data_IF_555698225153
#
_entry.id   IF_555698225153
#
_cell.length_a   1.000
_cell.length_b   1.000
_cell.length_c   1.000
_cell.angle_alpha   90.00
_cell.angle_beta   90.00
_cell.angle_gamma   90.00
#
_symmetry.space_group_name_H-M   'P 1'
#
loop_
_entity.id
_entity.type
_entity.pdbx_description
1 polymer ?
#
# COMPACT_ATOMS: atom_id res chain seq x y z
N UNK A 1 39.60 29.78 37.95
CA UNK A 1 40.05 28.83 38.56
C UNK A 1 39.88 27.69 37.30
N UNK A 2 40.90 27.21 37.01
CA UNK A 2 41.47 25.74 35.55
C UNK A 2 41.58 24.60 36.40
N UNK A 3 40.95 23.33 36.26
CA UNK A 3 40.87 22.33 35.77
C UNK A 3 41.19 21.54 34.52
N UNK A 4 42.27 21.17 34.33
CA UNK A 4 42.93 20.05 33.37
C UNK A 4 42.04 18.83 32.80
N UNK A 5 42.32 18.47 31.77
CA UNK A 5 42.02 17.61 30.79
C UNK A 5 42.78 16.48 31.50
N UNK A 6 42.49 15.70 31.83
CA UNK A 6 43.12 14.00 31.73
C UNK A 6 42.78 13.12 29.91
N UNK A 7 43.38 12.73 28.98
CA UNK A 7 43.57 11.66 27.95
C UNK A 7 44.50 10.45 28.60
N UNK A 8 43.71 9.95 28.61
CA UNK A 8 44.88 8.57 29.03
C UNK A 8 44.41 7.62 27.94
N UNK A 9 45.89 7.65 27.16
CA UNK A 9 46.27 6.45 25.87
C UNK A 9 46.71 5.55 26.23
N UNK A 10 46.41 4.11 25.86
CA UNK A 10 47.41 3.02 25.40
C UNK A 10 47.54 1.60 26.55
N UNK A 11 47.72 0.53 25.65
CA UNK A 11 48.39 0.41 24.34
C UNK A 11 47.95 -0.84 23.82
N UNK A 12 48.47 -1.19 22.16
CA UNK A 12 48.40 -1.68 21.23
C UNK A 12 48.57 -3.66 22.32
N UNK A 13 47.81 -4.38 21.09
CA UNK A 13 48.23 -6.01 21.72
C UNK A 13 48.29 -6.58 20.40
N UNK A 14 48.88 -7.08 19.83
CA UNK A 14 48.75 -8.05 18.46
C UNK A 14 48.26 -9.05 18.75
N UNK A 15 48.24 -9.94 17.55
CA UNK A 15 48.15 -11.21 17.17
C UNK A 15 46.68 -12.04 17.48
N UNK A 16 45.49 -12.55 16.55
CA UNK A 16 46.08 -13.40 15.48
C UNK A 16 45.32 -14.30 14.63
N UNK A 17 44.78 -14.13 13.33
CA UNK A 17 44.24 -15.23 12.72
C UNK A 17 42.98 -16.44 13.35
N UNK A 18 41.57 -16.60 12.94
CA UNK A 18 41.16 -17.86 13.02
C UNK A 18 39.85 -17.66 12.14
N UNK A 19 40.03 -17.65 11.11
CA UNK A 19 38.77 -17.75 10.51
C UNK A 19 38.83 -19.65 10.18
N UNK A 20 37.31 -19.35 11.36
CA UNK A 20 36.78 -21.16 11.09
C UNK A 20 36.00 -21.05 10.01
N UNK A 21 36.36 -21.49 8.94
CA UNK A 21 35.63 -22.32 7.51
C UNK A 21 34.66 -23.24 8.14
N UNK A 22 33.10 -22.67 8.38
CA UNK A 22 32.37 -23.58 8.12
C UNK A 22 32.27 -24.88 7.18
N UNK A 23 32.08 -25.95 7.55
CA UNK A 23 31.80 -27.17 6.80
C UNK A 23 30.87 -27.43 5.95
N UNK A 24 30.83 -27.65 4.83
CA UNK A 24 29.76 -27.63 4.42
C UNK A 24 28.33 -28.78 4.99
N UNK A 25 27.06 -28.36 5.37
CA UNK A 25 26.20 -29.54 6.08
C UNK A 25 25.63 -30.04 4.33
N UNK A 26 25.81 -31.43 4.38
CA UNK A 26 25.17 -32.19 3.17
C UNK A 26 24.03 -31.93 3.17
N UNK A 27 22.78 -31.74 2.16
CA UNK A 27 21.47 -32.36 2.73
C UNK A 27 21.21 -33.56 2.77
N UNK A 28 20.18 -34.10 4.14
CA UNK A 28 20.20 -35.36 4.06
C UNK A 28 18.42 -35.61 3.55
N UNK A 29 18.88 -37.10 3.04
CA UNK A 29 17.09 -36.80 2.07
C UNK A 29 16.11 -37.31 3.44
N UNK A 30 14.89 -36.21 2.95
CA UNK A 30 13.44 -36.97 3.37
C UNK A 30 12.84 -38.22 3.43
N UNK A 31 13.29 -38.75 4.57
CA UNK A 31 12.36 -40.27 4.95
C UNK A 31 10.83 -39.40 5.76
N UNK A 32 9.80 -40.46 5.45
CA UNK A 32 8.81 -39.86 5.22
C UNK A 32 7.59 -39.25 4.77
N UNK A 33 6.45 -40.06 3.93
CA UNK A 33 5.63 -40.05 3.14
C UNK A 33 4.78 -39.27 3.98
N UNK A 34 4.32 -38.14 4.25
CA UNK A 34 3.19 -37.71 5.20
C UNK A 34 1.85 -37.17 4.10
N UNK A 35 0.51 -38.38 4.16
CA UNK A 35 -0.38 -37.99 3.24
C UNK A 35 -1.08 -36.59 3.13
N UNK A 36 -1.36 -36.49 2.13
CA UNK A 36 -2.02 -34.69 1.76
C UNK A 36 -3.37 -35.34 1.54
N UNK A 37 -4.40 -34.56 2.39
CA UNK A 37 -5.61 -34.22 1.76
C UNK A 37 -6.04 -33.73 0.63
N UNK A 38 -5.87 -34.46 -0.21
CA UNK A 38 -6.76 -34.63 -1.71
C UNK A 38 -7.64 -33.25 -1.85
N UNK A 39 -7.62 -31.79 -2.19
CA UNK A 39 -8.83 -31.15 -1.98
C UNK A 39 -9.80 -31.53 -2.96
N UNK A 40 -11.00 -32.40 -2.29
CA UNK A 40 -11.93 -32.13 -3.21
C UNK A 40 -12.49 -30.93 -3.84
N UNK A 41 -12.50 -31.31 -4.72
CA UNK A 41 -13.71 -30.53 -6.05
C UNK A 41 -14.84 -29.85 -5.00
N UNK A 42 -14.83 -28.70 -4.89
CA UNK A 42 -15.88 -28.05 -4.31
C UNK A 42 -16.77 -27.74 -5.09
N UNK A 43 -17.97 -28.40 -4.85
CA UNK A 43 -19.55 -28.10 -5.48
C UNK A 43 -19.92 -26.59 -5.52
N UNK A 44 -20.23 -26.51 -7.21
CA UNK A 44 -20.95 -24.99 -7.06
C UNK A 44 -22.13 -25.04 -5.99
N UNK A 45 -22.37 -23.65 -5.57
CA UNK A 45 -23.49 -23.46 -4.80
C UNK A 45 -24.41 -22.67 -5.65
N UNK A 46 -25.88 -23.56 -5.73
CA UNK A 46 -26.93 -23.00 -6.79
C UNK A 46 -27.49 -21.86 -6.33
N UNK A 47 -28.00 -20.81 -7.41
CA UNK A 47 -28.10 -19.22 -7.80
C UNK A 47 -28.84 -18.78 -6.37
N UNK A 48 -28.07 -17.43 -6.58
CA UNK A 48 -28.93 -16.85 -5.68
C UNK A 48 -29.39 -15.53 -6.50
N UNK A 49 -30.56 -14.44 -6.36
CA UNK A 49 -31.62 -13.76 -6.74
C UNK A 49 -30.96 -13.13 -7.72
N UNK A 50 -31.21 -12.86 -9.42
CA UNK A 50 -30.73 -12.51 -10.10
C UNK A 50 -30.21 -10.95 -10.14
N UNK A 51 -29.10 -10.59 -10.01
CA UNK A 51 -28.67 -8.81 -9.69
C UNK A 51 -28.86 -8.26 -10.73
N UNK A 52 -29.71 -7.44 -10.09
CA UNK A 52 -30.58 -5.94 -11.04
C UNK A 52 -29.30 -5.30 -11.81
N UNK A 53 -28.94 -5.28 -13.14
CA UNK A 53 -27.48 -5.11 -13.11
C UNK A 53 -27.78 -3.57 -12.95
N UNK A 54 -27.38 -2.71 -12.02
CA UNK A 54 -26.30 -1.03 -12.10
C UNK A 54 -25.50 -0.98 -13.01
N UNK A 55 -26.16 -0.26 -13.93
CA UNK A 55 -24.72 0.32 -14.70
C UNK A 55 -23.50 0.85 -14.24
N UNK A 56 -22.86 0.03 -13.55
CA UNK A 56 -21.64 0.62 -13.18
C UNK A 56 -20.92 -0.20 -14.44
N UNK A 57 -20.09 0.28 -15.31
CA UNK A 57 -19.49 0.18 -16.46
C UNK A 57 -18.40 -1.22 -16.72
N UNK A 58 -18.85 -1.93 -17.97
CA UNK A 58 -18.20 -3.73 -17.71
C UNK A 58 -16.82 -3.68 -17.17
N UNK A 59 -15.72 -2.52 -15.72
CA UNK A 59 -15.07 -2.67 -15.18
C UNK A 59 -15.00 -3.71 -14.24
N UNK A 60 -14.42 -4.69 -13.45
CA UNK A 60 -14.20 -5.91 -12.52
C UNK A 60 -14.63 -5.05 -11.09
N UNK A 61 -15.94 -4.95 -10.14
CA UNK A 61 -15.35 -3.99 -9.13
C UNK A 61 -14.09 -3.86 -8.19
N UNK A 62 -13.60 -4.74 -8.40
CA UNK A 62 -12.28 -4.94 -7.39
C UNK A 62 -10.69 -4.86 -8.47
N UNK A 63 -11.11 -4.47 -9.58
CA UNK A 63 -10.05 -3.46 -10.08
C UNK A 63 -9.41 -2.55 -9.74
N UNK A 64 -8.16 -1.96 -9.76
CA UNK A 64 -7.69 -0.99 -9.57
C UNK A 64 -8.47 0.11 -10.14
N UNK A 65 -8.70 1.18 -9.08
CA UNK A 65 -9.37 2.12 -8.97
C UNK A 65 -8.28 3.06 -10.09
N UNK A 66 -7.08 3.12 -10.56
CA UNK A 66 -6.63 3.66 -11.73
C UNK A 66 -7.22 3.48 -13.06
N UNK A 67 -8.05 2.65 -12.91
CA UNK A 67 -8.83 1.88 -14.36
C UNK A 67 -9.99 1.99 -14.06
N UNK A 68 -10.87 1.41 -13.08
CA UNK A 68 -12.25 1.72 -12.68
C UNK A 68 -12.92 3.34 -13.21
N UNK A 69 -11.92 4.13 -11.83
CA UNK A 69 -12.19 5.65 -12.63
C UNK A 69 -12.89 6.16 -13.57
N UNK A 70 -12.11 5.62 -14.73
CA UNK A 70 -11.95 5.75 -16.00
C UNK A 70 -13.13 5.84 -16.97
N UNK A 71 -14.49 4.91 -15.65
CA UNK A 71 -15.33 4.10 -16.42
C UNK A 71 -16.69 5.18 -15.80
N UNK A 72 -16.36 5.59 -15.08
CA UNK A 72 -17.10 6.47 -14.14
C UNK A 72 -17.80 7.95 -14.60
N UNK A 73 -19.09 8.13 -14.47
CA UNK A 73 -19.83 8.96 -14.87
C UNK A 73 -19.50 10.46 -14.39
N UNK A 74 -19.18 11.27 -15.44
CA UNK A 74 -18.32 12.43 -15.01
C UNK A 74 -19.66 13.79 -14.61
N UNK A 75 -18.79 14.37 -13.75
CA UNK A 75 -19.95 15.61 -13.20
C UNK A 75 -20.45 16.41 -14.02
N UNK A 76 -21.37 16.70 -13.83
CA UNK A 76 -22.08 17.67 -14.32
C UNK A 76 -21.06 18.42 -14.85
N UNK A 77 -21.31 19.66 -16.57
CA UNK A 77 -20.53 20.41 -16.69
C UNK A 77 -20.89 21.94 -15.95
N UNK A 78 -21.65 21.74 -15.44
CA UNK A 78 -21.95 22.80 -14.61
C UNK A 78 -21.93 23.50 -13.21
N UNK A 79 -20.71 22.45 -12.68
CA UNK A 79 -20.03 22.06 -11.42
C UNK A 79 -19.01 22.36 -11.27
N UNK A 80 -18.16 22.91 -12.63
CA UNK A 80 -16.91 22.77 -13.52
C UNK A 80 -16.47 24.07 -13.26
N UNK A 81 -15.25 24.97 -12.20
CA UNK A 81 -14.88 25.90 -12.48
C UNK A 81 -13.54 26.35 -12.61
N UNK A 82 -13.12 24.67 -12.64
CA UNK A 82 -11.55 24.76 -13.29
C UNK A 82 -11.04 24.04 -13.91
N UNK A 83 -9.74 23.59 -14.60
CA UNK A 83 -9.28 23.00 -15.31
C UNK A 83 -9.11 21.19 -14.47
N UNK A 84 -8.92 20.83 -13.51
CA UNK A 84 -8.75 19.80 -13.34
C UNK A 84 -10.65 18.82 -13.13
N UNK A 85 -10.58 18.20 -13.56
CA UNK A 85 -12.36 16.63 -13.28
C UNK A 85 -11.86 16.24 -12.02
N UNK A 86 -11.09 15.54 -12.33
CA UNK A 86 -10.58 14.56 -11.26
C UNK A 86 -9.10 14.76 -10.95
N UNK A 87 -8.88 14.10 -9.42
CA UNK A 87 -7.55 13.73 -8.52
C UNK A 87 -8.13 12.22 -8.36
N UNK A 88 -6.42 11.57 -8.19
CA UNK A 88 -6.19 11.02 -7.09
C UNK A 88 -5.33 11.10 -6.22
N UNK A 89 -5.76 10.68 -5.15
CA UNK A 89 -5.16 10.98 -3.24
C UNK A 89 -4.87 9.34 -3.20
N UNK A 90 -3.86 9.66 -3.36
CA UNK A 90 -2.67 8.41 -2.83
C UNK A 90 -2.32 8.80 -1.44
N UNK A 91 -2.97 8.48 -0.58
CA UNK A 91 -3.43 8.12 0.94
C UNK A 91 -2.30 7.01 1.12
N UNK A 92 -0.74 7.17 1.80
CA UNK A 92 -0.12 6.23 2.18
C UNK A 92 -0.17 6.05 3.62
N UNK A 93 0.08 5.08 4.16
CA UNK A 93 0.07 4.87 5.66
C UNK A 93 1.80 4.40 6.35
N UNK A 94 2.55 4.93 6.94
CA UNK A 94 3.77 4.62 7.63
C UNK A 94 3.15 4.02 8.85
N UNK A 95 4.22 4.23 10.34
CA UNK A 95 3.49 3.42 11.68
C UNK A 95 2.68 4.28 11.99
N UNK A 96 1.25 4.49 11.80
CA UNK A 96 -0.51 5.13 11.70
C UNK A 96 -1.06 4.43 13.05
N UNK A 97 -1.98 5.00 13.83
CA UNK A 97 -2.69 4.10 14.30
C UNK A 97 -4.43 3.96 13.18
N UNK A 98 -4.18 4.74 11.93
CA UNK A 98 -5.49 5.04 11.38
C UNK A 98 -6.35 6.32 11.96
N UNK A 99 -5.94 6.99 12.66
CA UNK A 99 -6.37 8.11 13.38
C UNK A 99 -6.79 9.60 12.80
N UNK A 100 -6.14 9.57 11.68
CA UNK A 100 -6.72 10.55 10.76
C UNK A 100 -7.94 9.92 9.79
N UNK A 101 -7.54 8.82 9.25
CA UNK A 101 -8.56 8.47 8.53
C UNK A 101 -9.74 8.70 9.30
N UNK A 102 -10.09 7.90 10.34
CA UNK A 102 -11.53 8.12 11.24
C UNK A 102 -11.66 9.63 11.10
N UNK A 103 -10.99 10.84 11.48
CA UNK A 103 -11.26 11.97 11.34
C UNK A 103 -11.54 12.55 10.32
N UNK A 104 -11.02 12.25 9.13
CA UNK A 104 -11.40 12.53 7.60
C UNK A 104 -12.63 11.99 7.19
N UNK A 105 -13.38 10.85 7.58
CA UNK A 105 -14.26 9.94 7.45
C UNK A 105 -15.22 10.44 8.11
N UNK A 106 -15.39 10.96 9.30
CA UNK A 106 -16.20 11.79 10.40
C UNK A 106 -16.28 13.12 9.91
N UNK A 107 -15.98 13.72 8.92
CA UNK A 107 -16.09 14.94 8.87
C UNK A 107 -17.42 15.27 7.72
N UNK A 108 -18.18 16.70 8.12
CA UNK A 108 -19.18 17.37 7.78
C UNK A 108 -19.29 18.49 7.04
N UNK A 109 -18.17 19.07 6.70
CA UNK A 109 -18.52 20.04 5.96
C UNK A 109 -17.03 20.86 5.14
N UNK A 110 -16.41 20.33 4.18
CA UNK A 110 -17.82 18.86 3.39
C UNK A 110 -17.54 17.59 3.73
N UNK A 111 -18.20 16.40 3.72
CA UNK A 111 -17.99 15.67 4.07
C UNK A 111 -17.25 14.41 2.89
N UNK A 112 -16.56 13.19 3.29
CA UNK A 112 -15.58 12.93 2.36
C UNK A 112 -16.29 12.27 0.59
N UNK A 113 -17.87 11.68 1.23
CA UNK A 113 -18.73 11.51 0.07
C UNK A 113 -19.06 12.22 -1.00
N UNK A 114 -19.17 13.66 -0.37
CA UNK A 114 -19.49 14.97 -1.40
C UNK A 114 -18.22 14.96 -2.39
N UNK A 115 -16.43 14.72 -1.87
CA UNK A 115 -15.62 14.91 -2.82
C UNK A 115 -15.26 13.87 -3.70
N UNK A 116 -16.01 12.50 -3.35
CA UNK A 116 -15.74 11.17 -3.70
C UNK A 116 -16.80 11.37 -4.86
N UNK A 117 -18.17 12.09 -4.53
CA UNK A 117 -19.00 11.93 -5.68
C UNK A 117 -18.46 13.10 -6.66
N UNK A 118 -18.17 14.32 -6.56
CA UNK A 118 -17.66 15.60 -6.83
C UNK A 118 -18.91 16.14 -7.41
N UNK A 119 -19.72 16.27 -5.97
CA UNK A 119 -20.92 16.95 -6.37
C UNK A 119 -20.71 18.69 -5.77
N UNK A 120 -19.47 18.50 -5.36
CA UNK A 120 -18.77 20.19 -5.02
C UNK A 120 -18.74 20.87 -5.96
N UNK A 121 -19.26 22.28 -6.37
CA UNK A 121 -18.70 23.15 -7.14
C UNK A 121 -17.46 23.30 -7.30
N UNK A 122 -16.43 24.08 -8.27
CA UNK A 122 -15.14 24.11 -8.06
C UNK A 122 -14.48 22.98 -7.39
N UNK A 123 -14.39 21.85 -7.18
CA UNK A 123 -13.66 21.50 -6.72
C UNK A 123 -13.64 19.93 -7.83
N UNK A 124 -12.50 19.42 -8.05
CA UNK A 124 -12.40 17.82 -8.77
C UNK A 124 -12.83 17.10 -7.74
N UNK A 125 -13.30 16.19 -8.91
CA UNK A 125 -14.02 14.49 -7.93
C UNK A 125 -12.62 14.20 -7.19
N UNK A 126 -12.67 13.33 -6.33
CA UNK A 126 -11.02 12.37 -5.24
C UNK A 126 -11.26 11.05 -5.70
N UNK A 127 -10.45 10.30 -6.12
CA UNK A 127 -10.52 8.92 -6.16
C UNK A 127 -9.19 8.62 -5.26
N UNK A 128 -9.80 7.82 -4.21
CA UNK A 128 -9.22 8.11 -3.16
C UNK A 128 -8.72 6.25 -2.83
N UNK A 129 -7.21 6.13 -3.44
CA UNK A 129 -6.40 4.82 -3.15
C UNK A 129 -5.75 5.07 -1.72
N UNK A 130 -6.59 4.25 -0.52
CA UNK A 130 -6.33 3.70 0.37
C UNK A 130 -6.38 2.78 1.48
N UNK A 131 -5.70 2.38 2.24
CA UNK A 131 -4.93 1.06 2.75
C UNK A 131 -6.68 0.67 3.27
N UNK A 132 -7.85 1.91 3.82
CA UNK A 132 -8.54 1.06 4.94
C UNK A 132 -9.49 1.55 4.14
N UNK A 133 -9.72 2.79 2.81
CA UNK A 133 -11.19 2.89 2.24
C UNK A 133 -11.17 2.50 0.99
N UNK A 134 -9.82 1.49 0.18
CA UNK A 134 -10.32 1.42 -0.95
C UNK A 134 -11.33 -0.27 -1.00
N UNK A 135 -12.20 -0.08 -2.53
CA UNK A 135 -12.30 -1.47 -2.41
C UNK A 135 -11.72 -2.22 -2.75
N UNK A 136 -10.99 -2.21 -3.37
CA UNK A 136 -9.77 -3.07 -4.16
C UNK A 136 -8.94 -3.45 -3.07
N UNK A 137 -7.84 -4.44 -3.17
CA UNK A 137 -6.85 -4.73 -2.21
C UNK A 137 -6.02 -5.97 -2.50
N UNK A 138 -4.70 -6.24 -2.37
CA UNK A 138 -3.94 -6.65 -2.36
C UNK A 138 -3.15 -6.28 -3.43
N UNK A 139 -2.96 -7.00 -4.74
CA UNK A 139 -1.90 -6.81 -6.18
C UNK A 139 -2.68 -5.88 -6.72
N UNK A 140 -4.24 -5.62 -6.82
CA UNK A 140 -5.00 -4.18 -7.40
C UNK A 140 -5.05 -3.26 -6.68
N UNK A 141 -4.51 -3.08 -5.80
CA UNK A 141 -4.42 -2.15 -4.23
C UNK A 141 -2.93 -1.95 -5.14
N UNK A 142 -1.95 -2.47 -4.98
CA UNK A 142 -0.33 -2.05 -4.84
C UNK A 142 -0.60 -1.92 -6.57
N UNK A 143 -1.15 -2.11 -7.30
CA UNK A 143 -1.45 -1.95 -8.74
C UNK A 143 -1.65 0.01 -8.79
N UNK A 144 -2.06 0.31 -8.45
CA UNK A 144 -2.44 2.12 -8.45
C UNK A 144 -1.14 2.54 -8.16
N UNK A 145 -0.01 2.15 -6.92
CA UNK A 145 0.67 2.90 -7.00
C UNK A 145 1.92 2.75 -8.01
N UNK A 146 2.39 1.63 -8.42
CA UNK A 146 2.99 1.06 -10.04
C UNK A 146 2.78 2.33 -10.92
N UNK A 147 1.00 2.35 -10.98
CA UNK A 147 0.46 3.67 -11.99
C UNK A 147 0.68 4.61 -11.55
N UNK A 148 0.66 5.26 -10.51
CA UNK A 148 0.72 6.37 -10.19
C UNK A 148 2.30 6.86 -10.34
N UNK A 149 3.64 5.96 -10.17
CA UNK A 149 4.80 5.77 -10.47
C UNK A 149 4.99 6.18 -11.58
N UNK A 150 4.46 5.56 -12.58
CA UNK A 150 4.90 5.07 -13.93
C UNK A 150 4.33 6.27 -14.74
N UNK A 151 3.00 7.21 -14.05
CA UNK A 151 2.26 8.24 -14.61
C UNK A 151 1.36 7.70 -15.41
N UNK A 152 0.94 6.51 -15.42
CA UNK A 152 -0.06 5.96 -16.41
C UNK A 152 -1.83 5.71 -15.53
N UNK A 153 -1.85 6.93 -14.62
CA UNK A 153 -2.69 7.63 -14.29
C UNK A 153 -3.71 8.85 -14.91
N UNK A 154 -4.70 8.14 -15.24
CA UNK A 154 -5.35 9.40 -16.26
C UNK A 154 -5.97 10.78 -15.84
N UNK A 155 -5.42 11.07 -14.53
CA UNK A 155 -5.45 12.09 -14.08
C UNK A 155 -4.36 12.61 -13.30
N UNK A 156 -3.94 13.81 -12.32
CA UNK A 156 -3.11 14.50 -11.53
C UNK A 156 -3.29 13.76 -10.52
N UNK A 157 -2.17 13.13 -9.44
CA UNK A 157 -2.24 12.75 -8.00
C UNK A 157 -1.58 13.91 -6.76
N UNK A 158 -1.98 13.70 -5.88
CA UNK A 158 -1.80 14.11 -4.61
C UNK A 158 -1.15 12.87 -3.95
N UNK A 159 0.10 12.54 -2.83
CA UNK A 159 0.45 12.14 -1.88
C UNK A 159 0.15 12.91 -0.58
N UNK A 160 -0.73 11.95 0.16
CA UNK A 160 -0.66 12.08 1.54
C UNK A 160 -0.20 11.12 2.07
N UNK A 161 0.41 11.19 3.22
CA UNK A 161 1.09 10.40 3.86
C UNK A 161 0.64 10.82 5.58
N UNK A 162 0.30 9.68 6.13
CA UNK A 162 -0.44 9.66 7.24
C UNK A 162 0.52 8.42 8.41
N UNK A 163 0.77 9.02 9.92
CA UNK A 163 1.55 8.11 10.13
C UNK A 163 3.15 8.87 10.15
N UNK A 164 4.21 8.05 10.84
CA UNK A 164 5.66 8.44 10.61
C UNK A 164 6.20 7.44 10.00
N UNK A 165 7.29 7.87 9.40
CA UNK A 165 7.73 7.26 8.23
C UNK A 165 9.22 6.52 8.95
N UNK A 166 9.85 5.17 8.98
CA UNK A 166 10.32 4.53 10.06
C UNK A 166 11.64 4.36 9.34
N UNK A 167 13.12 4.48 9.75
CA UNK A 167 14.08 4.31 9.43
C UNK A 167 14.51 3.07 9.05
N UNK A 168 14.23 2.40 7.80
CA UNK A 168 15.11 0.85 7.55
C UNK A 168 16.10 1.03 7.47
N UNK A 169 17.02 1.76 7.74
CA UNK A 169 18.16 0.92 7.86
C UNK A 169 18.63 0.50 9.42
N UNK A 170 17.74 0.49 10.20
CA UNK A 170 17.89 -0.27 11.41
C UNK A 170 16.79 -0.99 11.47
N UNK A 171 16.10 -2.03 10.33
CA UNK A 171 15.17 -2.37 10.74
C UNK A 171 15.81 -3.91 10.61
N UNK A 172 17.43 -4.13 9.72
CA UNK A 172 17.83 -5.38 9.44
C UNK A 172 17.64 -6.23 8.78
N UNK A 173 17.19 -7.27 8.66
CA UNK A 173 17.08 -8.28 7.66
C UNK A 173 15.20 -8.17 7.20
N UNK A 174 14.55 -7.52 8.58
CA UNK A 174 13.27 -7.28 7.97
C UNK A 174 12.62 -6.14 7.75
N UNK A 175 11.60 -5.69 7.74
CA UNK A 175 11.09 -3.88 7.91
C UNK A 175 10.29 -3.55 9.43
N UNK A 176 10.02 -2.19 9.06
CA UNK A 176 9.07 -1.61 10.10
C UNK A 176 7.86 -2.15 10.35
N UNK A 177 7.35 -1.60 8.40
CA UNK A 177 6.17 -1.43 7.83
C UNK A 177 5.95 -2.18 6.60
N UNK A 178 4.56 -2.17 6.11
CA UNK A 178 4.59 -2.50 4.59
C UNK A 178 3.68 -2.45 4.25
N UNK A 179 3.51 -1.77 2.50
CA UNK A 179 2.18 -1.36 2.19
C UNK A 179 1.45 -2.53 1.32
N UNK A 180 2.59 -3.51 0.76
CA UNK A 180 2.17 -4.69 0.17
C UNK A 180 3.43 -4.89 -0.34
N UNK A 181 3.28 -6.16 -1.25
CA UNK A 181 4.71 -6.66 -2.19
C UNK A 181 4.61 -6.17 -4.10
N UNK A 182 6.40 -5.90 -4.05
CA UNK A 182 6.50 -5.59 -5.49
C UNK A 182 6.23 -6.37 -5.62
N UNK A 183 5.42 -6.63 -7.14
CA UNK A 183 5.48 -8.04 -7.99
C UNK A 183 6.36 -8.55 -8.85
N UNK A 184 7.66 -7.74 -9.13
CA UNK A 184 8.49 -7.83 -9.92
C UNK A 184 9.79 -8.53 -8.91
N UNK A 185 10.05 -8.11 -7.52
CA UNK A 185 10.94 -8.60 -6.82
C UNK A 185 10.42 -9.70 -5.74
N UNK A 186 9.51 -9.61 -5.70
CA UNK A 186 8.66 -9.96 -4.26
C UNK A 186 8.71 -9.82 -3.31
N UNK A 187 9.45 -8.60 -2.79
CA UNK A 187 9.73 -7.48 -1.52
C UNK A 187 8.95 -7.22 -1.21
N UNK A 188 9.01 -7.18 0.00
CA UNK A 188 7.77 -5.64 0.82
C UNK A 188 8.25 -4.58 0.33
N UNK A 189 7.29 -3.81 -0.06
CA UNK A 189 6.93 -1.91 -0.20
C UNK A 189 7.03 -2.11 1.22
N UNK A 190 8.40 -1.29 1.52
CA UNK A 190 8.30 -0.53 2.88
C UNK A 190 7.21 1.15 2.87
N UNK A 191 7.03 1.29 3.96
CA UNK A 191 6.11 2.83 4.30
C UNK A 191 7.11 3.32 4.88
#
# INVERSE_FOLDING_TARGET
>A
MEQQQQQSNGPSGSNGRGVTTREPVTPGEPTGASDSPSLGAGGAMPGGPEQTQGTYGDCDPLAPIGIRSRSLVEPEESLRLGPLRKIYLIWLVGASCDGCTVAVSGATHPRVEHLLTGIIPGLPRVEIVHTVLSVESGPEWVANLFMAEAGELDAPYVITWEGSVMDETLSGDGYWMGLGEDPETGRQITS
#
